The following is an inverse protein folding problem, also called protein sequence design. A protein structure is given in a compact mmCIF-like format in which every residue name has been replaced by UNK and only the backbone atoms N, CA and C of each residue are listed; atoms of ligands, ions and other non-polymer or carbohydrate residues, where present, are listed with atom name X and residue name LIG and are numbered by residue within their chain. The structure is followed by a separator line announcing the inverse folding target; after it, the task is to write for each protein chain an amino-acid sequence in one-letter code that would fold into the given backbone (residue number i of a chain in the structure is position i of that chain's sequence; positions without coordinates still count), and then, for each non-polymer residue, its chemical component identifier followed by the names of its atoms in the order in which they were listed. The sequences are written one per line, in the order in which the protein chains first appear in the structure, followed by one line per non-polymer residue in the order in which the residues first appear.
data_IF_008922436977
#
_entry.id   IF_008922436977
#
_cell.length_a   1.000
_cell.length_b   1.000
_cell.length_c   1.000
_cell.angle_alpha   90.00
_cell.angle_beta   90.00
_cell.angle_gamma   90.00
#
_symmetry.space_group_name_H-M   'P 1'
#
loop_
_entity.id
_entity.type
_entity.pdbx_description
1 polymer ?
#
# COMPACT_ATOMS: atom_id res chain seq x y z
N UNK A 1 -19.00 17.61 -4.29
CA UNK A 1 -18.82 18.15 -4.77
C UNK A 1 -19.39 17.70 -4.66
N UNK A 2 -19.49 18.26 -4.55
CA UNK A 2 -19.32 18.09 -4.26
C UNK A 2 -19.25 17.98 -3.34
N UNK A 3 -19.31 17.91 -3.00
CA UNK A 3 -19.57 18.46 -2.53
C UNK A 3 -19.60 18.22 -2.05
N UNK A 4 -19.78 18.42 -1.92
CA UNK A 4 -19.69 18.95 -0.90
C UNK A 4 -20.57 19.05 -0.47
N UNK A 5 -21.00 18.76 -0.04
CA UNK A 5 -21.01 19.20 -0.05
C UNK A 5 -21.48 18.80 0.89
N UNK A 6 -21.56 18.39 0.77
CA UNK A 6 -21.91 18.39 1.41
C UNK A 6 -21.62 18.31 2.53
N UNK A 7 -21.71 18.45 2.42
CA UNK A 7 -21.50 18.96 3.42
C UNK A 7 -22.02 19.43 3.70
N UNK A 8 -22.77 19.83 4.24
CA UNK A 8 -22.47 20.54 4.65
C UNK A 8 -23.00 20.37 5.48
N UNK A 9 -22.79 20.38 5.64
CA UNK A 9 -23.34 20.43 6.66
C UNK A 9 -24.23 20.99 7.52
N UNK A 10 -24.41 21.19 7.50
CA UNK A 10 -24.30 20.82 8.40
C UNK A 10 -24.57 21.81 9.03
N UNK A 11 -24.95 21.64 9.03
CA UNK A 11 -24.51 22.29 10.01
C UNK A 11 -24.95 22.61 10.82
N UNK A 12 -25.24 23.09 11.18
CA UNK A 12 -25.13 22.80 11.92
C UNK A 12 -25.53 22.86 13.29
N UNK A 13 -25.25 22.95 13.09
CA UNK A 13 -26.05 22.49 13.97
C UNK A 13 -25.94 22.55 14.63
N UNK A 14 -26.03 22.39 14.73
CA UNK A 14 -25.56 22.27 15.62
C UNK A 14 -25.19 21.78 16.40
N UNK A 15 -25.49 22.04 16.54
CA UNK A 15 -24.97 21.68 17.17
C UNK A 15 -24.32 20.89 17.72
N UNK A 16 -24.47 21.29 18.30
CA UNK A 16 -24.29 20.68 19.03
C UNK A 16 -23.34 19.96 19.10
N UNK A 17 -23.48 20.22 19.78
CA UNK A 17 -23.34 19.53 19.90
C UNK A 17 -22.35 19.22 20.11
N UNK A 18 -21.85 19.24 19.95
CA UNK A 18 -21.22 18.51 20.30
C UNK A 18 -20.51 17.95 20.58
N UNK A 19 -20.50 17.86 20.94
CA UNK A 19 -20.02 17.83 21.90
C UNK A 19 -19.67 16.65 21.90
N UNK A 20 -19.44 16.06 21.90
CA UNK A 20 -19.54 15.14 21.98
C UNK A 20 -18.76 14.77 21.10
N UNK A 21 -19.14 14.68 20.73
CA UNK A 21 -18.71 14.01 19.54
C UNK A 21 -17.45 14.13 19.72
N UNK A 22 -17.10 14.21 19.42
CA UNK A 22 -15.52 14.11 19.44
C UNK A 22 -15.76 12.98 19.13
N UNK A 23 -15.17 12.33 19.30
CA UNK A 23 -14.84 11.45 19.33
C UNK A 23 -14.84 10.66 18.37
N UNK A 24 -15.34 10.96 17.57
CA UNK A 24 -15.60 9.75 17.06
C UNK A 24 -14.49 10.24 15.76
N UNK A 25 -14.30 11.08 14.78
CA UNK A 25 -13.67 11.10 14.71
C UNK A 25 -12.86 10.62 14.14
N UNK A 26 -11.86 10.53 14.39
CA UNK A 26 -10.87 10.42 13.96
C UNK A 26 -10.65 8.75 13.24
N UNK A 27 -11.17 8.21 13.10
CA UNK A 27 -11.20 6.84 12.90
C UNK A 27 -10.72 6.29 11.75
N UNK A 28 -10.59 7.44 10.60
CA UNK A 28 -10.31 7.05 9.55
C UNK A 28 -8.92 7.03 9.08
N UNK A 29 -8.06 7.95 9.52
CA UNK A 29 -6.76 7.78 9.68
C UNK A 29 -6.20 6.62 10.60
N UNK A 30 -6.98 6.06 11.71
CA UNK A 30 -6.53 5.02 12.69
C UNK A 30 -6.53 3.70 11.57
N UNK A 31 -7.04 3.98 10.72
CA UNK A 31 -7.44 2.82 9.42
C UNK A 31 -5.50 2.13 8.70
N UNK A 32 -5.23 3.39 9.27
CA UNK A 32 -4.13 3.11 8.46
C UNK A 32 -3.20 1.92 8.94
N UNK A 33 -2.39 1.27 8.36
CA UNK A 33 -1.33 0.14 8.76
C UNK A 33 0.01 0.56 8.26
N UNK A 34 1.09 -0.03 8.80
CA UNK A 34 2.47 -0.28 7.95
C UNK A 34 2.28 -1.82 7.80
N UNK A 35 3.01 -1.50 6.45
CA UNK A 35 3.43 -2.64 5.64
C UNK A 35 4.37 -2.70 5.23
N UNK A 36 4.99 -3.95 5.93
CA UNK A 36 6.30 -4.20 5.43
C UNK A 36 6.82 -5.64 4.51
N UNK A 37 7.82 -4.82 3.86
CA UNK A 37 8.24 -5.09 2.75
C UNK A 37 9.88 -6.30 3.26
N UNK A 38 9.92 -7.64 2.70
CA UNK A 38 11.52 -7.71 3.06
C UNK A 38 11.95 -8.72 1.87
N UNK A 39 12.92 -7.68 1.75
CA UNK A 39 13.79 -8.76 0.10
C UNK A 39 14.68 -9.83 0.58
N UNK A 40 14.32 -10.92 0.18
CA UNK A 40 14.88 -12.25 1.14
C UNK A 40 15.27 -12.95 -0.48
N UNK A 41 15.68 -12.35 -1.40
CA UNK A 41 16.05 -12.64 -2.33
C UNK A 41 17.29 -12.51 -2.82
N UNK A 42 17.92 -12.82 -3.62
CA UNK A 42 19.34 -12.14 -4.65
C UNK A 42 19.28 -11.15 -5.49
N UNK A 43 18.48 -10.58 -5.69
CA UNK A 43 18.11 -9.19 -6.70
C UNK A 43 17.99 -8.20 -5.59
N UNK A 44 18.78 -6.97 -6.16
CA UNK A 44 18.29 -5.88 -5.63
C UNK A 44 17.24 -5.11 -6.33
N UNK A 45 15.83 -4.89 -5.88
CA UNK A 45 14.81 -4.40 -6.10
C UNK A 45 14.79 -2.66 -6.76
N UNK A 46 14.49 -2.37 -7.35
CA UNK A 46 15.01 -0.82 -7.83
C UNK A 46 13.31 -0.24 -7.40
N UNK A 47 12.97 -0.87 -8.32
CA UNK A 47 11.33 0.27 -8.22
C UNK A 47 10.19 -0.76 -7.34
N UNK A 48 9.36 0.01 -6.88
CA UNK A 48 8.13 -0.70 -5.79
C UNK A 48 6.97 -0.19 -5.92
N UNK A 49 6.01 -0.86 -6.79
CA UNK A 49 4.56 -0.18 -7.14
C UNK A 49 3.45 -0.92 -6.11
N UNK A 50 2.75 0.06 -5.33
CA UNK A 50 1.49 -0.81 -5.01
C UNK A 50 0.30 -0.35 -5.26
N UNK A 51 -0.63 -0.80 -5.25
CA UNK A 51 -1.98 -0.88 -5.75
C UNK A 51 -3.40 -1.29 -5.03
N UNK A 52 -3.93 -1.03 -4.69
CA UNK A 52 -5.24 -1.82 -4.50
C UNK A 52 -5.69 -2.63 -5.61
N UNK A 53 -5.74 -3.32 -5.38
CA UNK A 53 -6.24 -4.97 -6.56
C UNK A 53 -7.80 -4.30 -7.63
N UNK A 54 -8.18 -3.47 -7.24
CA UNK A 54 -9.13 -2.80 -7.97
C UNK A 54 -8.98 -1.30 -8.53
N UNK A 55 -7.70 -0.99 -8.40
CA UNK A 55 -7.10 0.06 -9.23
C UNK A 55 -6.59 -0.44 -10.45
N UNK A 56 -6.52 0.52 -11.66
CA UNK A 56 -5.96 0.17 -12.78
C UNK A 56 -4.58 0.48 -13.29
N UNK A 57 -3.82 1.64 -11.94
CA UNK A 57 -2.79 2.10 -12.52
C UNK A 57 -1.87 1.96 -10.79
N UNK A 58 -0.44 1.94 -11.17
CA UNK A 58 0.52 1.26 -10.08
C UNK A 58 0.59 2.81 -9.57
N UNK A 59 0.33 3.91 -9.74
CA UNK A 59 1.08 4.76 -8.86
C UNK A 59 2.18 5.28 -9.09
N UNK A 60 2.69 6.03 -8.07
CA UNK A 60 4.43 5.97 -7.68
C UNK A 60 4.73 5.15 -7.44
N UNK A 61 6.84 5.31 -7.73
CA UNK A 61 7.56 4.14 -6.95
C UNK A 61 7.66 4.67 -5.44
N UNK A 62 7.10 3.52 -4.51
CA UNK A 62 7.53 3.39 -3.53
C UNK A 62 9.01 3.78 -2.81
N UNK A 63 9.68 3.47 -3.34
CA UNK A 63 11.19 3.58 -3.05
C UNK A 63 11.73 4.83 -3.38
N UNK A 64 11.41 5.41 -4.23
CA UNK A 64 11.95 6.84 -4.79
C UNK A 64 13.36 6.75 -5.50
N UNK A 65 14.27 7.41 -4.67
CA UNK A 65 15.65 7.53 -5.08
C UNK A 65 16.47 6.40 -4.64
N UNK A 66 15.58 5.35 -4.06
CA UNK A 66 16.36 4.33 -2.94
C UNK A 66 16.11 2.96 -3.52
N UNK A 67 16.88 1.73 -3.54
CA UNK A 67 16.63 0.56 -3.47
C UNK A 67 16.25 -0.41 -2.69
N UNK A 68 15.95 -1.36 -2.98
CA UNK A 68 15.92 -2.39 -1.75
C UNK A 68 16.59 -3.52 -2.06
N UNK A 69 17.41 -3.86 -1.09
CA UNK A 69 19.29 -4.74 -1.92
C UNK A 69 18.59 -5.61 -0.61
N UNK A 70 19.18 -7.61 -1.01
CA UNK A 70 19.09 -8.18 -0.65
C UNK A 70 19.07 -7.87 0.88
N UNK A 71 18.25 -8.58 1.69
CA UNK A 71 18.15 -8.87 2.88
C UNK A 71 17.87 -7.29 3.63
N UNK A 72 17.04 -6.52 3.13
CA UNK A 72 16.67 -5.46 3.47
C UNK A 72 15.23 -5.56 3.42
N UNK A 73 14.66 -4.08 4.09
CA UNK A 73 13.06 -3.99 3.94
C UNK A 73 12.77 -3.24 4.03
N UNK A 74 11.54 -2.43 3.62
CA UNK A 74 10.84 -1.43 3.40
C UNK A 74 9.38 -1.16 3.83
N UNK A 75 8.95 -0.34 4.05
CA UNK A 75 7.66 -0.39 4.70
C UNK A 75 6.85 0.75 4.44
N UNK A 76 5.52 0.78 3.75
CA UNK A 76 4.76 1.12 2.99
C UNK A 76 3.15 1.75 4.11
N UNK A 77 2.55 2.49 4.15
CA UNK A 77 1.74 2.70 5.04
C UNK A 77 0.46 2.93 4.42
N UNK A 78 -0.36 2.10 4.92
CA UNK A 78 -1.93 1.26 3.44
C UNK A 78 -2.46 1.19 4.54
N UNK A 79 -4.05 1.57 3.79
CA UNK A 79 -5.07 0.60 4.43
C UNK A 79 -5.13 -0.49 4.30
N UNK A 80 -5.85 -1.83 5.01
CA UNK A 80 -6.17 -2.83 4.94
C UNK A 80 -7.28 -3.01 3.89
N UNK A 81 -6.31 -3.96 3.03
CA UNK A 81 -6.88 -4.21 1.98
C UNK A 81 -6.45 -5.55 1.01
N UNK A 82 -6.72 -5.11 -0.54
CA UNK A 82 -6.18 -6.59 -0.75
C UNK A 82 -5.36 -5.58 -1.99
N UNK A 83 -4.19 -5.80 -2.64
CA UNK A 83 -3.32 -5.12 -2.69
C UNK A 83 -2.55 -5.65 -4.13
N UNK A 84 -2.05 -5.47 -5.14
CA UNK A 84 -1.31 -5.73 -6.14
C UNK A 84 -0.02 -4.97 -6.06
N UNK A 85 1.64 -5.57 -6.02
CA UNK A 85 2.48 -4.90 -6.04
C UNK A 85 3.16 -5.56 -7.18
N UNK A 86 3.91 -4.80 -7.71
CA UNK A 86 4.74 -4.57 -8.71
C UNK A 86 6.32 -4.23 -8.77
N UNK A 87 7.19 -5.43 -8.89
CA UNK A 87 8.61 -4.95 -8.24
C UNK A 87 9.18 -5.05 -9.87
N UNK A 88 10.45 -4.06 -9.75
CA UNK A 88 11.48 -3.58 -10.97
C UNK A 88 12.95 -4.42 -10.66
N UNK A 89 13.56 -5.60 -10.44
CA UNK A 89 14.36 -6.02 -9.99
C UNK A 89 15.93 -4.85 -10.81
N UNK A 90 16.95 -5.09 -10.41
CA UNK A 90 18.29 -4.51 -11.03
C UNK A 90 18.48 -5.00 -12.64
N UNK A 91 18.08 -6.09 -13.23
CA UNK A 91 18.20 -6.46 -14.64
C UNK A 91 17.01 -5.68 -15.36
N UNK A 92 16.33 -4.71 -14.26
CA UNK A 92 14.88 -4.01 -15.19
C UNK A 92 13.65 -5.44 -15.84
N UNK A 93 13.60 -6.37 -14.89
CA UNK A 93 12.55 -7.10 -15.37
C UNK A 93 11.49 -7.40 -13.87
N UNK A 94 10.68 -7.05 -14.48
CA UNK A 94 9.14 -6.53 -13.59
C UNK A 94 8.54 -8.05 -13.20
N UNK A 95 8.09 -8.06 -11.92
CA UNK A 95 7.52 -8.90 -11.12
C UNK A 95 5.93 -8.47 -10.96
N UNK A 96 4.59 -9.23 -11.44
CA UNK A 96 3.26 -8.98 -10.47
C UNK A 96 3.15 -9.83 -9.32
N UNK A 97 2.87 -9.07 -8.12
CA UNK A 97 2.68 -10.30 -7.35
C UNK A 97 0.99 -9.84 -6.60
N UNK A 98 0.08 -10.29 -7.28
CA UNK A 98 -1.25 -10.00 -6.98
C UNK A 98 -1.84 -10.34 -6.14
N UNK A 99 -3.29 -9.74 -5.80
CA UNK A 99 -4.07 -9.78 -4.30
C UNK A 99 -3.42 -10.53 -3.11
N UNK A 100 -2.54 -9.65 -2.80
CA UNK A 100 -2.04 -9.99 -1.59
C UNK A 100 -2.85 -9.08 -0.15
N UNK A 101 -3.46 -10.16 0.60
CA UNK A 101 -4.47 -10.02 1.77
C UNK A 101 -3.72 -9.11 2.56
N UNK A 102 -3.77 -8.10 2.73
CA UNK A 102 -2.99 -6.58 3.79
C UNK A 102 -4.30 -6.85 4.85
N UNK A 103 -5.20 -7.19 4.87
CA UNK A 103 -6.20 -7.39 5.96
C UNK A 103 -5.50 -7.79 7.02
N UNK A 104 -4.90 -9.21 7.31
CA UNK A 104 -4.99 -9.65 8.30
C UNK A 104 -3.43 -10.16 8.26
N UNK A 105 -2.48 -9.58 7.46
CA UNK A 105 -0.87 -9.96 7.72
C UNK A 105 -0.23 -8.69 6.93
N UNK A 106 0.51 -8.01 7.73
CA UNK A 106 1.47 -6.43 7.34
C UNK A 106 2.84 -6.64 6.76
N UNK A 107 2.65 -8.20 6.69
CA UNK A 107 4.36 -8.29 5.99
C UNK A 107 4.36 -9.60 5.02
N UNK A 108 5.03 -9.19 3.99
CA UNK A 108 5.26 -10.12 3.12
C UNK A 108 7.21 -9.82 2.59
N UNK A 109 7.36 -11.27 2.35
CA UNK A 109 8.59 -12.01 2.22
C UNK A 109 8.84 -11.77 0.96
N UNK A 110 9.78 -10.99 -0.09
CA UNK A 110 10.30 -11.68 -1.25
C UNK A 110 11.67 -12.65 -1.23
N UNK A 111 11.38 -14.06 -1.93
CA UNK A 111 12.16 -14.49 -2.25
C UNK A 111 12.51 -14.94 -3.72
N UNK A 112 13.79 -15.71 -3.83
CA UNK A 112 14.19 -16.22 -5.06
C UNK A 112 12.96 -17.00 -5.75
N UNK A 113 12.11 -18.00 -5.33
CA UNK A 113 11.72 -18.97 -5.49
C UNK A 113 10.15 -17.78 -6.03
N UNK A 114 9.62 -16.78 -5.89
CA UNK A 114 8.38 -15.76 -5.90
C UNK A 114 9.34 -15.32 -7.33
N UNK A 115 10.34 -14.63 -7.20
CA UNK A 115 11.18 -13.96 -8.49
C UNK A 115 11.00 -14.50 -9.71
N UNK A 116 11.31 -15.82 -9.35
CA UNK A 116 11.81 -16.49 -10.59
C UNK A 116 10.52 -17.36 -11.47
N UNK A 117 9.17 -17.28 -10.40
CA UNK A 117 8.00 -17.43 -10.50
C UNK A 117 7.46 -16.81 -11.80
N UNK A 118 7.56 -15.54 -11.24
CA UNK A 118 7.14 -14.54 -11.92
C UNK A 118 8.09 -14.33 -13.51
N UNK A 119 9.40 -14.49 -13.33
CA UNK A 119 9.67 -15.18 -15.08
C UNK A 119 9.24 -15.69 -15.78
N UNK A 120 8.86 -16.65 -15.01
CA UNK A 120 8.50 -17.64 -16.06
C UNK A 120 6.94 -17.53 -16.60
N UNK A 121 6.40 -16.64 -16.23
CA UNK A 121 4.93 -16.29 -16.74
C UNK A 121 4.82 -15.09 -17.34
N UNK A 122 6.55 -13.96 -17.29
CA UNK A 122 6.11 -13.07 -18.45
C UNK A 122 6.63 -13.34 -19.63
#
# INVERSE_FOLDING_TARGET
MFNNLKKRILGGGLLLVACLGNSVVASAQDDMRTFTLVNRSSWTIRRLYVSPTSYQNWGHDRLGSSVLNPNYKVTVDLEPGYYDLKLVDQDGDACVVSNVDFRRSDYLVLDNATLLACELFH
#
